data_IF_958527012856
#
_entry.id   IF_958527012856
#
_cell.length_a   1.000
_cell.length_b   1.000
_cell.length_c   1.000
_cell.angle_alpha   90.00
_cell.angle_beta   90.00
_cell.angle_gamma   90.00
#
_symmetry.space_group_name_H-M   'P 1'
#
loop_
_entity.id
_entity.type
_entity.pdbx_description
1 polymer ?
#
# COMPACT_ATOMS: atom_id res chain seq x y z
N UNK A 1 -23.25 -35.11 -13.45
CA UNK A 1 -22.00 -35.33 -12.96
C UNK A 1 -21.81 -35.80 -11.92
N UNK A 2 -22.34 -35.83 -10.82
CA UNK A 2 -22.45 -35.96 -9.70
C UNK A 2 -22.75 -37.35 -9.56
N UNK A 3 -24.60 -37.67 -10.24
CA UNK A 3 -25.15 -38.74 -9.95
C UNK A 3 -24.69 -39.83 -10.65
N UNK A 4 -24.55 -39.05 -12.08
CA UNK A 4 -23.59 -40.41 -13.21
C UNK A 4 -22.23 -40.58 -13.04
N UNK A 5 -21.47 -40.47 -11.87
CA UNK A 5 -19.92 -40.34 -11.87
C UNK A 5 -19.08 -40.07 -13.27
N UNK A 6 -19.64 -39.35 -14.22
CA UNK A 6 -19.07 -39.12 -14.80
C UNK A 6 -17.87 -37.92 -14.81
N UNK A 7 -16.53 -38.08 -14.75
CA UNK A 7 -15.54 -37.00 -15.04
C UNK A 7 -15.78 -36.17 -15.89
N UNK A 8 -15.98 -34.80 -15.62
CA UNK A 8 -15.56 -33.57 -16.82
C UNK A 8 -14.20 -33.99 -17.55
N UNK A 9 -14.63 -34.17 -18.83
CA UNK A 9 -13.44 -34.01 -19.71
C UNK A 9 -12.13 -33.02 -19.54
N UNK A 10 -11.13 -33.31 -19.19
CA UNK A 10 -9.96 -32.12 -19.19
C UNK A 10 -10.03 -30.95 -20.43
N UNK A 11 -10.35 -30.43 -19.48
CA UNK A 11 -10.62 -28.52 -20.25
C UNK A 11 -9.39 -28.41 -20.43
N UNK A 12 -8.81 -28.14 -21.54
CA UNK A 12 -7.38 -27.19 -21.97
C UNK A 12 -7.52 -25.74 -21.94
N UNK A 13 -7.20 -25.04 -20.92
CA UNK A 13 -7.65 -23.61 -20.26
C UNK A 13 -6.66 -22.84 -21.44
N UNK A 14 -5.53 -23.34 -22.16
CA UNK A 14 -4.34 -22.42 -22.69
C UNK A 14 -5.02 -22.91 -24.93
N UNK A 15 -5.72 -21.87 -25.39
CA UNK A 15 -5.45 -22.16 -26.53
C UNK A 15 -3.81 -21.95 -27.46
N UNK A 16 -3.29 -22.54 -27.20
CA UNK A 16 -1.66 -22.55 -27.39
C UNK A 16 -1.11 -20.75 -26.92
N UNK A 17 0.34 -21.22 -27.73
CA UNK A 17 0.97 -19.48 -26.90
C UNK A 17 2.19 -20.01 -25.58
N UNK A 18 2.97 -18.85 -25.55
CA UNK A 18 4.06 -19.39 -24.70
C UNK A 18 3.66 -19.83 -23.27
N UNK A 19 2.52 -19.61 -22.54
CA UNK A 19 2.18 -19.96 -21.76
C UNK A 19 1.67 -21.41 -21.90
N UNK A 20 1.03 -21.78 -22.93
CA UNK A 20 0.39 -23.22 -23.06
C UNK A 20 1.78 -23.92 -23.27
N UNK A 21 3.02 -24.04 -24.00
CA UNK A 21 4.20 -24.16 -23.93
C UNK A 21 5.02 -24.32 -22.55
N UNK A 22 5.15 -23.71 -21.64
CA UNK A 22 5.28 -23.66 -19.90
C UNK A 22 4.53 -24.76 -19.20
N UNK A 23 3.55 -24.32 -19.23
CA UNK A 23 2.52 -25.47 -18.38
C UNK A 23 2.52 -26.48 -19.07
N UNK A 24 2.68 -27.03 -20.05
CA UNK A 24 2.82 -28.15 -20.85
C UNK A 24 4.18 -28.60 -20.54
N UNK A 25 4.92 -28.20 -20.85
CA UNK A 25 6.80 -28.55 -20.40
C UNK A 25 6.81 -28.90 -19.16
N UNK A 26 6.35 -27.81 -17.95
CA UNK A 26 6.66 -28.47 -16.74
C UNK A 26 5.84 -29.11 -16.41
N UNK A 27 4.54 -29.66 -16.71
CA UNK A 27 3.36 -30.83 -16.71
C UNK A 27 3.95 -32.38 -17.06
N UNK A 28 4.78 -32.35 -17.92
CA UNK A 28 5.51 -33.93 -18.32
C UNK A 28 6.93 -33.71 -17.44
N UNK A 29 7.68 -32.71 -17.11
CA UNK A 29 8.93 -32.36 -16.27
C UNK A 29 8.33 -33.10 -15.00
N UNK A 30 7.07 -33.21 -14.35
CA UNK A 30 6.85 -33.63 -12.62
C UNK A 30 5.34 -34.76 -13.09
N UNK A 31 5.54 -35.48 -14.09
CA UNK A 31 4.44 -36.23 -14.40
C UNK A 31 4.35 -37.87 -13.47
N UNK A 32 5.15 -38.18 -13.44
CA UNK A 32 6.09 -38.80 -12.47
C UNK A 32 5.66 -38.99 -11.10
N UNK A 33 5.87 -37.70 -10.38
CA UNK A 33 6.46 -37.10 -9.39
C UNK A 33 4.71 -36.80 -8.77
N UNK A 34 4.19 -36.11 -9.57
CA UNK A 34 2.57 -35.93 -9.41
C UNK A 34 1.91 -36.94 -9.22
N UNK A 35 1.70 -37.91 -10.49
CA UNK A 35 1.30 -39.06 -9.89
C UNK A 35 1.41 -39.88 -8.81
N UNK A 36 2.83 -40.09 -8.46
CA UNK A 36 3.16 -40.57 -7.21
C UNK A 36 2.40 -39.96 -5.98
N UNK A 37 2.13 -38.87 -6.11
CA UNK A 37 1.56 -38.31 -5.31
C UNK A 37 0.33 -37.94 -4.97
N UNK A 38 -0.65 -38.43 -5.83
CA UNK A 38 -1.73 -38.38 -6.36
C UNK A 38 -2.22 -36.85 -6.84
N UNK A 39 -1.77 -35.72 -7.23
CA UNK A 39 -1.70 -34.98 -7.66
C UNK A 39 -2.05 -34.92 -9.52
N UNK A 40 -3.32 -34.11 -9.98
CA UNK A 40 -2.89 -33.88 -11.38
C UNK A 40 -1.87 -32.80 -11.76
N UNK A 41 -1.11 -33.83 -12.87
CA UNK A 41 0.13 -33.20 -13.46
C UNK A 41 0.16 -31.86 -13.61
N UNK A 42 -1.09 -31.56 -14.73
CA UNK A 42 -1.41 -29.90 -15.06
C UNK A 42 -1.63 -28.87 -13.88
N UNK A 43 -2.57 -29.31 -12.56
CA UNK A 43 -2.23 -28.57 -11.41
C UNK A 43 -1.29 -27.96 -10.87
N UNK A 44 -0.18 -29.38 -10.80
CA UNK A 44 0.72 -29.27 -9.50
C UNK A 44 2.00 -28.40 -10.83
N UNK A 45 1.78 -28.38 -12.10
CA UNK A 45 2.58 -27.42 -13.38
C UNK A 45 2.04 -26.39 -12.80
N UNK A 46 1.14 -25.74 -12.85
CA UNK A 46 0.58 -24.52 -12.58
C UNK A 46 0.74 -23.73 -11.33
N UNK A 47 0.76 -24.67 -9.95
CA UNK A 47 1.18 -24.10 -8.77
C UNK A 47 2.67 -23.78 -8.50
N UNK A 48 3.33 -24.49 -9.34
CA UNK A 48 4.70 -24.38 -9.31
C UNK A 48 5.32 -23.18 -10.00
N UNK A 49 4.66 -23.12 -11.29
CA UNK A 49 4.39 -21.33 -11.97
C UNK A 49 4.45 -20.78 -11.27
N UNK A 50 3.61 -20.61 -10.22
CA UNK A 50 2.97 -19.76 -9.46
C UNK A 50 4.26 -19.65 -8.53
N UNK A 51 4.59 -20.26 -8.10
CA UNK A 51 5.79 -21.14 -6.90
C UNK A 51 5.34 -20.71 -5.72
N UNK A 52 4.49 -21.69 -5.60
CA UNK A 52 4.02 -22.63 -4.57
C UNK A 52 4.69 -23.34 -3.96
N UNK A 53 5.35 -23.01 -2.47
CA UNK A 53 6.40 -23.27 -1.92
C UNK A 53 5.84 -24.73 -1.32
N UNK A 54 4.78 -25.14 -1.07
CA UNK A 54 4.07 -26.32 -0.51
C UNK A 54 4.08 -27.32 -1.47
N UNK A 55 3.74 -26.92 -2.51
CA UNK A 55 3.97 -27.88 -3.96
C UNK A 55 5.00 -28.14 -4.04
N UNK A 56 6.13 -27.17 -4.41
CA UNK A 56 7.71 -27.80 -4.50
C UNK A 56 7.98 -28.58 -3.28
N UNK A 57 8.15 -28.18 -2.06
CA UNK A 57 8.18 -29.34 -0.88
C UNK A 57 7.76 -30.75 -1.58
N UNK A 58 6.39 -30.55 -1.50
CA UNK A 58 5.89 -31.96 -1.79
C UNK A 58 5.90 -33.05 -2.73
N UNK A 59 6.36 -32.54 -4.09
CA UNK A 59 6.92 -33.03 -5.45
C UNK A 59 8.23 -33.64 -4.91
N UNK A 60 9.31 -33.07 -4.21
CA UNK A 60 10.51 -33.31 -3.67
C UNK A 60 11.65 -33.54 -4.79
N UNK A 61 11.02 -31.76 -5.76
CA UNK A 61 11.95 -32.04 -7.05
C UNK A 61 13.66 -31.61 -6.94
N UNK A 62 14.61 -32.55 -7.69
CA UNK A 62 15.91 -32.58 -7.66
C UNK A 62 16.09 -31.22 -8.59
N UNK A 63 17.54 -30.72 -8.02
CA UNK A 63 18.13 -29.28 -8.71
C UNK A 63 17.88 -29.46 -9.97
N UNK A 64 18.33 -30.08 -10.81
CA UNK A 64 17.92 -30.26 -12.28
C UNK A 64 16.31 -29.85 -12.69
N UNK A 65 15.67 -30.31 -12.40
CA UNK A 65 13.91 -30.15 -12.42
C UNK A 65 13.85 -28.72 -11.87
N UNK A 66 14.14 -28.58 -10.99
CA UNK A 66 14.49 -26.65 -10.36
C UNK A 66 14.46 -25.58 -11.56
N UNK A 67 16.20 -26.10 -12.40
CA UNK A 67 16.28 -25.25 -13.08
C UNK A 67 15.92 -25.54 -14.63
N UNK A 68 15.43 -27.21 -14.70
CA UNK A 68 14.78 -26.83 -16.20
C UNK A 68 13.34 -26.27 -16.21
N UNK A 69 12.68 -25.93 -15.10
CA UNK A 69 11.05 -25.71 -14.53
C UNK A 69 11.54 -23.96 -14.42
N UNK A 70 12.56 -23.31 -14.37
CA UNK A 70 12.62 -21.87 -14.02
C UNK A 70 13.32 -21.65 -15.59
N UNK A 71 13.54 -22.44 -16.07
CA UNK A 71 14.29 -21.96 -17.56
C UNK A 71 12.95 -21.89 -18.83
N UNK A 72 12.24 -22.80 -18.51
CA UNK A 72 10.58 -22.09 -19.14
C UNK A 72 9.75 -21.64 -19.07
N UNK A 73 9.91 -21.23 -17.46
CA UNK A 73 9.49 -19.70 -16.65
C UNK A 73 9.89 -18.60 -17.30
N UNK A 74 11.39 -18.47 -17.30
CA UNK A 74 12.10 -17.46 -18.03
C UNK A 74 11.67 -17.09 -19.19
N UNK A 75 11.55 -18.32 -19.82
CA UNK A 75 11.03 -18.18 -21.65
C UNK A 75 9.92 -17.42 -22.01
N UNK A 76 8.83 -18.40 -21.46
CA UNK A 76 7.48 -17.40 -21.24
C UNK A 76 7.74 -16.03 -20.52
N UNK A 77 7.76 -15.81 -19.55
CA UNK A 77 8.08 -13.93 -19.20
C UNK A 77 8.82 -13.33 -20.21
N UNK A 78 9.79 -13.75 -20.98
CA UNK A 78 10.65 -13.35 -21.84
C UNK A 78 9.60 -13.26 -23.18
N UNK A 79 9.19 -14.39 -23.63
CA UNK A 79 8.03 -14.23 -24.63
C UNK A 79 6.97 -13.21 -24.51
N UNK A 80 6.15 -13.10 -23.37
CA UNK A 80 5.01 -12.67 -23.15
C UNK A 80 5.57 -11.13 -22.38
N UNK A 81 6.67 -10.75 -22.15
CA UNK A 81 6.79 -9.55 -21.64
C UNK A 81 5.73 -9.63 -20.46
N UNK A 82 5.41 -10.10 -19.50
CA UNK A 82 4.63 -10.45 -18.43
C UNK A 82 5.38 -11.27 -17.38
N UNK A 83 5.55 -10.79 -15.99
CA UNK A 83 5.79 -11.89 -15.35
C UNK A 83 4.76 -13.39 -14.83
N UNK A 84 5.16 -13.75 -14.38
CA UNK A 84 4.29 -16.03 -14.29
C UNK A 84 3.04 -15.68 -13.77
N UNK A 85 2.89 -14.77 -13.10
CA UNK A 85 2.01 -14.51 -12.23
C UNK A 85 0.79 -13.86 -13.07
N UNK A 86 1.39 -12.59 -13.61
CA UNK A 86 0.43 -12.08 -14.44
C UNK A 86 0.26 -13.40 -15.90
N UNK A 87 1.24 -13.14 -16.52
CA UNK A 87 0.89 -14.61 -17.70
C UNK A 87 -0.27 -15.62 -17.33
N UNK A 88 -0.21 -16.32 -16.03
CA UNK A 88 -0.76 -17.15 -15.81
C UNK A 88 -2.07 -16.94 -15.67
N UNK A 89 -2.49 -15.51 -14.84
CA UNK A 89 -3.84 -14.57 -14.74
C UNK A 89 -4.29 -14.13 -16.35
N UNK A 90 -3.78 -13.86 -17.23
CA UNK A 90 -4.28 -13.20 -18.40
C UNK A 90 -4.96 -14.57 -19.47
N UNK A 91 -3.91 -15.89 -18.91
CA UNK A 91 -4.59 -17.21 -19.57
C UNK A 91 -5.92 -17.48 -19.01
N UNK A 92 -6.30 -17.67 -17.78
CA UNK A 92 -7.20 -18.08 -17.04
C UNK A 92 -8.10 -16.90 -17.62
N UNK A 93 -8.51 -15.71 -17.45
CA UNK A 93 -9.32 -14.72 -17.66
C UNK A 93 -9.80 -14.73 -19.33
N UNK A 94 -8.58 -14.85 -20.25
CA UNK A 94 -8.84 -15.25 -21.29
C UNK A 94 -10.17 -16.07 -22.37
N UNK A 95 -9.96 -17.34 -21.22
CA UNK A 95 -10.40 -18.65 -21.13
C UNK A 95 -11.86 -18.40 -20.67
N UNK A 96 -11.91 -17.72 -19.15
CA UNK A 96 -13.49 -16.94 -19.19
C UNK A 96 -14.25 -16.13 -19.99
N UNK A 97 -13.86 -15.28 -20.51
CA UNK A 97 -14.36 -14.47 -21.48
C UNK A 97 -14.80 -15.51 -22.68
N UNK A 98 -14.13 -16.36 -22.94
CA UNK A 98 -14.46 -16.94 -24.22
C UNK A 98 -15.44 -18.06 -23.63
N UNK A 99 -15.81 -18.32 -22.70
CA UNK A 99 -16.24 -19.74 -22.14
C UNK A 99 -17.89 -18.47 -21.37
N UNK A 100 -17.74 -17.52 -21.04
CA UNK A 100 -18.99 -16.63 -21.47
C UNK A 100 -18.88 -16.05 -22.24
N UNK A 101 -18.25 -16.01 -23.25
CA UNK A 101 -18.95 -15.39 -24.63
C UNK A 101 -20.26 -16.60 -25.22
N UNK A 102 -19.70 -17.84 -24.85
CA UNK A 102 -20.40 -18.90 -25.58
C UNK A 102 -22.03 -19.03 -24.73
N UNK A 103 -21.65 -19.16 -23.40
CA UNK A 103 -22.45 -19.47 -22.47
C UNK A 103 -23.26 -18.66 -21.85
N UNK A 104 -23.04 -17.54 -21.68
CA UNK A 104 -23.94 -16.59 -20.68
C UNK A 104 -24.67 -15.84 -21.73
N UNK A 105 -26.00 -15.77 -21.29
CA UNK A 105 -27.40 -15.57 -22.15
C UNK A 105 -27.36 -14.12 -21.19
N UNK A 106 -26.91 -13.03 -21.11
CA UNK A 106 -27.55 -11.78 -20.34
C UNK A 106 -29.06 -11.68 -20.49
N UNK A 107 -29.85 -11.96 -19.26
CA UNK A 107 -30.98 -11.70 -19.30
C UNK A 107 -31.05 -10.21 -18.52
N UNK A 108 -32.27 -9.81 -18.65
CA UNK A 108 -32.58 -8.39 -18.11
C UNK A 108 -31.72 -7.60 -17.36
N UNK A 109 -30.95 -6.73 -18.08
CA UNK A 109 -29.91 -5.78 -16.74
C UNK A 109 -30.31 -5.33 -15.44
N UNK A 110 -30.63 -5.10 -14.92
CA UNK A 110 -30.92 -5.21 -13.48
C UNK A 110 -31.27 -3.55 -13.03
N UNK A 111 -32.35 -3.34 -12.33
CA UNK A 111 -32.13 -1.75 -11.94
C UNK A 111 -31.13 -1.38 -11.53
N UNK A 112 -30.25 -1.77 -10.77
CA UNK A 112 -28.74 -1.37 -10.17
C UNK A 112 -27.73 -1.07 -11.00
N UNK A 113 -27.84 -2.36 -11.82
CA UNK A 113 -26.91 -1.92 -13.24
C UNK A 113 -26.61 -0.73 -14.35
N UNK A 114 -28.35 -0.57 -14.45
CA UNK A 114 -28.35 0.40 -15.11
C UNK A 114 -28.33 1.63 -14.54
N UNK A 115 -28.68 1.97 -13.11
CA UNK A 115 -28.28 3.21 -12.31
C UNK A 115 -26.70 3.25 -12.08
N UNK A 116 -26.09 2.37 -12.07
CA UNK A 116 -24.79 2.47 -12.02
C UNK A 116 -23.68 2.87 -13.11
N UNK A 117 -24.44 1.99 -14.42
CA UNK A 117 -23.35 2.61 -15.42
C UNK A 117 -24.23 3.98 -16.10
N UNK A 118 -25.41 4.67 -15.56
CA UNK A 118 -25.63 5.51 -15.69
C UNK A 118 -25.04 6.98 -14.74
N UNK A 119 -24.38 6.56 -13.56
CA UNK A 119 -23.48 7.13 -12.75
C UNK A 119 -22.09 6.98 -13.71
N UNK A 120 -21.31 5.38 -13.71
CA UNK A 120 -20.19 5.78 -14.48
C UNK A 120 -20.16 6.66 -15.96
N UNK A 121 -21.26 7.02 -16.53
CA UNK A 121 -20.93 7.91 -17.51
C UNK A 121 -20.25 9.03 -17.55
N UNK A 122 -21.03 9.24 -15.60
CA UNK A 122 -20.16 11.07 -15.41
C UNK A 122 -18.88 10.48 -14.78
N UNK A 123 -18.76 9.64 -13.81
CA UNK A 123 -17.86 9.30 -13.06
C UNK A 123 -16.68 8.88 -13.39
N UNK A 124 -16.81 8.03 -15.09
CA UNK A 124 -15.60 7.78 -15.87
C UNK A 124 -15.70 8.26 -17.08
N UNK A 125 -16.38 9.54 -17.72
CA UNK A 125 -16.15 10.34 -18.66
C UNK A 125 -14.65 10.40 -19.04
N UNK A 126 -14.54 11.02 -20.08
CA UNK A 126 -13.00 10.93 -20.47
C UNK A 126 -12.31 12.19 -20.15
N UNK A 127 -13.17 13.62 -19.67
CA UNK A 127 -12.77 14.64 -19.44
C UNK A 127 -13.21 14.84 -18.12
N UNK A 128 -14.39 14.04 -17.15
CA UNK A 128 -15.17 14.47 -16.08
C UNK A 128 -14.10 13.28 -15.39
N UNK A 129 -13.65 12.39 -15.52
CA UNK A 129 -13.03 11.25 -14.52
C UNK A 129 -12.56 11.98 -13.69
N UNK A 130 -10.95 12.64 -13.97
CA UNK A 130 -10.54 13.32 -12.97
C UNK A 130 -10.56 14.49 -12.66
N UNK A 131 -10.85 15.20 -12.71
CA UNK A 131 -11.63 17.00 -12.33
C UNK A 131 -12.13 16.17 -10.82
N UNK A 132 -13.48 15.26 -11.15
CA UNK A 132 -14.29 14.53 -10.21
C UNK A 132 -13.45 14.21 -9.31
N UNK A 133 -12.94 13.46 -9.30
CA UNK A 133 -11.67 12.35 -9.21
C UNK A 133 -10.89 13.55 -7.66
N UNK A 134 -9.92 14.49 -8.59
CA UNK A 134 -9.55 15.18 -7.82
C UNK A 134 -10.72 16.03 -6.58
N UNK A 135 -11.59 16.91 -6.86
CA UNK A 135 -12.55 17.31 -5.75
C UNK A 135 -12.85 16.47 -4.43
N UNK A 136 -13.01 14.94 -5.21
CA UNK A 136 -13.35 13.79 -4.24
C UNK A 136 -12.11 13.83 -3.27
N UNK A 137 -11.24 13.51 -3.70
CA UNK A 137 -9.70 13.27 -2.73
C UNK A 137 -9.63 14.89 -2.06
N UNK A 138 -9.84 15.78 -2.55
CA UNK A 138 -9.52 17.35 -1.67
C UNK A 138 -10.39 17.41 -1.05
N UNK A 139 -11.96 17.09 -1.00
CA UNK A 139 -12.79 17.25 0.00
C UNK A 139 -12.44 16.68 0.96
N UNK A 140 -12.15 14.70 0.68
CA UNK A 140 -11.65 14.29 1.89
C UNK A 140 -10.78 14.65 2.54
N UNK A 141 -9.78 15.19 2.27
CA UNK A 141 -8.43 15.47 2.77
C UNK A 141 -8.98 17.00 3.60
N UNK A 142 -9.84 17.95 3.23
CA UNK A 142 -10.18 19.14 3.64
C UNK A 142 -10.95 18.66 5.20
N UNK A 143 -11.94 17.80 4.82
CA UNK A 143 -12.63 16.97 6.50
C UNK A 143 -12.11 16.41 6.98
N UNK A 144 -10.47 15.69 6.43
CA UNK A 144 -10.10 14.66 7.56
C UNK A 144 -9.21 15.53 8.10
N UNK A 145 -8.31 16.94 7.42
CA UNK A 145 -6.97 17.75 8.20
C UNK A 145 -7.74 18.63 9.49
N UNK A 146 -9.21 19.29 8.13
CA UNK A 146 -9.12 20.76 8.65
C UNK A 146 -10.50 20.58 9.48
N UNK A 147 -11.19 19.87 9.13
CA UNK A 147 -12.81 19.68 10.11
C UNK A 147 -12.57 18.83 10.84
N UNK A 148 -12.74 17.20 11.12
CA UNK A 148 -12.77 16.27 11.55
C UNK A 148 -11.90 16.04 12.22
N UNK A 149 -10.89 15.68 11.78
CA UNK A 149 -9.40 15.60 12.27
C UNK A 149 -9.03 16.45 12.83
N UNK A 150 -8.70 17.47 12.85
CA UNK A 150 -8.27 18.94 13.69
C UNK A 150 -9.17 18.70 14.83
N UNK A 151 -10.15 18.57 15.17
CA UNK A 151 -11.14 19.18 16.00
C UNK A 151 -11.38 17.43 17.12
N UNK A 152 -10.90 16.59 16.46
CA UNK A 152 -10.98 14.88 17.40
C UNK A 152 -9.49 15.15 17.81
N UNK A 153 -8.30 15.50 17.44
CA UNK A 153 -6.69 15.62 17.20
C UNK A 153 -7.02 17.00 18.71
N UNK A 154 -7.16 17.98 18.54
CA UNK A 154 -7.57 19.06 19.81
C UNK A 154 -8.58 18.59 20.66
N UNK A 155 -8.90 17.48 20.89
CA UNK A 155 -9.60 17.36 21.96
C UNK A 155 -8.70 15.84 22.45
N UNK A 156 -8.08 15.15 21.84
CA UNK A 156 -6.97 14.28 22.17
C UNK A 156 -6.05 14.78 22.75
N UNK A 157 -5.53 16.04 22.47
CA UNK A 157 -4.43 16.99 22.71
C UNK A 157 -4.61 17.40 23.62
N UNK A 158 -5.81 17.87 24.30
CA UNK A 158 -6.30 18.10 25.50
C UNK A 158 -6.44 17.59 26.37
N UNK A 159 -6.66 15.91 26.10
CA UNK A 159 -6.69 14.92 26.58
C UNK A 159 -5.55 14.22 27.41
N UNK A 160 -4.47 14.50 26.71
CA UNK A 160 -3.25 14.41 26.97
C UNK A 160 -2.65 15.04 27.71
N UNK A 161 -2.70 16.33 27.48
CA UNK A 161 -2.07 17.58 28.13
C UNK A 161 -2.82 17.25 30.13
N UNK A 162 -3.75 17.40 30.22
CA UNK A 162 -4.52 17.33 31.29
C UNK A 162 -3.65 15.91 31.75
N UNK A 163 -3.71 14.58 31.33
CA UNK A 163 -3.12 13.59 31.98
C UNK A 163 -1.67 13.87 32.22
N UNK A 164 -1.13 14.37 31.51
CA UNK A 164 0.46 14.44 31.79
C UNK A 164 0.54 15.74 32.70
N UNK A 165 -0.23 16.60 32.75
CA UNK A 165 -0.32 17.59 34.24
C UNK A 165 -0.92 17.12 35.47
N UNK A 166 -1.92 16.40 35.66
CA UNK A 166 -1.75 15.35 36.63
C UNK A 166 -0.68 14.00 36.91
N UNK A 167 0.18 13.76 36.11
CA UNK A 167 1.40 12.57 36.55
C UNK A 167 2.14 13.82 36.74
N UNK A 168 2.78 15.31 36.20
CA UNK A 168 3.18 15.62 36.49
C UNK A 168 3.73 16.17 38.02
N UNK A 169 2.10 16.98 38.17
CA UNK A 169 1.92 16.80 39.67
C UNK A 169 2.21 16.60 40.61
N UNK A 170 1.67 14.85 40.33
CA UNK A 170 2.13 13.71 41.44
C UNK A 170 3.46 13.45 41.65
N UNK A 171 3.97 13.48 40.57
CA UNK A 171 5.61 12.97 40.43
C UNK A 171 6.44 14.04 41.16
N UNK A 172 5.86 15.47 40.87
CA UNK A 172 6.97 16.45 41.56
C UNK A 172 5.92 16.41 43.08
N UNK A 173 5.06 15.88 43.52
CA UNK A 173 4.92 15.76 45.02
C UNK A 173 5.50 14.89 45.88
N UNK A 174 5.78 14.03 45.21
CA UNK A 174 6.10 12.61 45.43
C UNK A 174 7.73 12.78 45.98
N UNK A 175 8.69 13.98 45.08
CA UNK A 175 10.00 14.62 44.92
C UNK A 175 10.57 13.36 44.81
N UNK A 176 10.37 12.99 43.44
CA UNK A 176 11.12 11.70 42.30
C UNK A 176 12.24 12.44 41.85
N UNK A 177 13.49 11.53 41.74
CA UNK A 177 14.66 12.31 41.01
C UNK A 177 14.19 13.15 39.36
N UNK A 178 14.76 14.05 39.61
CA UNK A 178 14.94 14.71 38.39
C UNK A 178 15.08 14.01 36.93
N UNK A 179 15.64 13.45 36.97
CA UNK A 179 16.21 12.44 35.80
C UNK A 179 14.81 11.50 35.54
N UNK A 180 14.28 10.71 36.41
CA UNK A 180 13.25 9.86 36.52
C UNK A 180 12.13 10.71 35.95
N UNK A 181 11.45 12.11 36.52
CA UNK A 181 10.61 12.78 36.21
C UNK A 181 10.58 13.06 34.96
N UNK A 182 12.17 13.80 34.35
CA UNK A 182 12.21 14.08 32.66
C UNK A 182 11.67 12.79 31.79
N UNK A 183 12.10 11.54 32.07
CA UNK A 183 12.20 10.10 31.33
C UNK A 183 10.43 10.12 31.22
N UNK A 184 9.96 10.30 32.39
CA UNK A 184 8.35 9.85 32.22
C UNK A 184 7.86 10.93 31.35
N UNK A 185 8.09 12.40 31.45
CA UNK A 185 6.87 13.62 31.17
C UNK A 185 7.59 12.94 29.68
N UNK A 186 8.89 13.77 29.54
CA UNK A 186 9.71 14.12 27.93
C UNK A 186 9.96 13.03 26.98
N UNK A 187 9.76 11.93 28.03
CA UNK A 187 10.71 10.36 27.24
C UNK A 187 9.22 9.73 26.90
N UNK A 188 8.15 9.56 27.57
CA UNK A 188 7.07 8.71 27.81
C UNK A 188 6.25 9.15 27.33
N UNK A 189 5.53 10.19 27.94
CA UNK A 189 4.23 11.32 28.05
C UNK A 189 4.61 11.64 26.37
N UNK A 190 5.71 12.32 25.75
CA UNK A 190 5.41 13.26 24.88
C UNK A 190 5.96 12.25 23.85
N UNK A 191 6.65 10.99 23.54
CA UNK A 191 6.56 9.77 22.78
C UNK A 191 5.40 9.43 22.43
N UNK A 192 4.02 9.04 23.57
CA UNK A 192 3.07 8.18 23.51
C UNK A 192 2.33 9.06 22.99
N UNK A 193 2.36 10.59 23.42
CA UNK A 193 0.88 11.52 23.32
C UNK A 193 1.20 11.79 22.25
N UNK A 194 2.52 11.80 21.21
CA UNK A 194 2.28 12.14 19.41
C UNK A 194 1.82 11.29 18.99
N UNK A 195 2.15 10.00 19.41
CA UNK A 195 1.50 9.32 18.68
C UNK A 195 0.00 8.89 18.83
N UNK A 196 -0.83 9.14 19.54
CA UNK A 196 -2.64 9.31 20.21
C UNK A 196 -2.78 10.88 19.38
N UNK A 197 -1.98 11.54 19.16
CA UNK A 197 -2.52 12.97 18.32
C UNK A 197 -2.98 12.68 17.57
N UNK A 198 -1.77 11.82 16.74
CA UNK A 198 -2.42 11.52 15.20
C UNK A 198 -3.41 10.62 14.84
N UNK A 199 -3.33 9.61 16.18
CA UNK A 199 -4.21 8.85 15.78
C UNK A 199 -5.89 9.09 15.52
N UNK A 200 -6.56 10.15 16.07
CA UNK A 200 -7.78 10.39 15.40
C UNK A 200 -7.97 11.01 14.26
N UNK A 201 -6.91 11.78 13.44
CA UNK A 201 -6.84 12.15 11.77
C UNK A 201 -6.45 10.79 11.30
N UNK A 202 -6.10 9.89 11.44
CA UNK A 202 -6.16 8.30 10.83
C UNK A 202 -6.81 7.43 10.86
N UNK A 203 -7.72 7.61 12.13
CA UNK A 203 -9.25 6.79 11.94
C UNK A 203 -10.33 7.34 11.41
N UNK A 204 -10.25 9.41 10.96
CA UNK A 204 -11.44 9.64 9.74
C UNK A 204 -10.71 9.54 8.59
N UNK A 205 -9.35 9.55 8.52
CA UNK A 205 -8.59 9.26 7.10
C UNK A 205 -9.52 7.68 6.56
N UNK A 206 -8.96 6.54 7.33
CA UNK A 206 -9.64 5.56 7.13
C UNK A 206 -11.01 5.03 7.27
N UNK A 207 -11.33 6.33 8.13
CA UNK A 207 -13.21 6.08 7.69
C UNK A 207 -13.40 6.36 6.09
N UNK A 208 -12.77 7.63 5.67
CA UNK A 208 -13.45 7.71 4.54
C UNK A 208 -12.73 7.13 3.35
N UNK A 209 -11.65 6.48 3.39
CA UNK A 209 -11.05 5.30 2.09
C UNK A 209 -12.10 4.24 2.47
N UNK A 210 -12.14 3.60 3.52
CA UNK A 210 -13.32 2.45 3.65
C UNK A 210 -14.77 3.25 2.83
N UNK A 211 -15.15 4.21 2.84
CA UNK A 211 -16.18 4.24 2.22
C UNK A 211 -16.27 4.72 1.01
N UNK A 212 -15.32 5.06 0.67
CA UNK A 212 -14.75 5.11 -1.22
C UNK A 212 -14.30 3.73 -1.82
N UNK A 213 -14.26 2.99 -0.55
CA UNK A 213 -13.51 1.18 -1.09
C UNK A 213 -14.89 0.89 -1.42
N UNK A 214 -15.23 0.57 -0.29
CA UNK A 214 -17.04 -0.07 0.33
C UNK A 214 -17.75 0.11 -1.25
N UNK A 215 -17.60 1.68 -1.54
CA UNK A 215 -18.92 2.05 -2.19
C UNK A 215 -18.75 1.60 -4.13
N UNK A 216 -17.78 1.13 -4.11
CA UNK A 216 -17.05 0.43 -5.62
C UNK A 216 -16.27 2.04 -6.54
N UNK A 217 -16.38 2.71 -5.77
CA UNK A 217 -15.63 4.28 -6.97
C UNK A 217 -14.39 3.36 -6.78
N UNK A 218 -13.66 3.42 -6.29
CA UNK A 218 -11.83 3.24 -6.49
C UNK A 218 -11.69 1.88 -7.34
N UNK A 219 -12.71 1.34 -7.98
CA UNK A 219 -12.27 0.27 -8.59
C UNK A 219 -12.31 1.20 -10.12
N UNK A 220 -13.21 2.23 -10.46
CA UNK A 220 -13.14 3.28 -11.38
C UNK A 220 -12.48 4.08 -11.07
N UNK A 221 -11.92 4.29 -10.27
CA UNK A 221 -10.72 5.46 -10.27
C UNK A 221 -9.29 4.25 -10.86
N UNK A 222 -9.23 3.31 -10.37
CA UNK A 222 -7.85 2.08 -10.98
C UNK A 222 -8.17 2.06 -12.53
N UNK A 223 -9.72 2.02 -12.79
CA UNK A 223 -10.16 1.69 -14.45
C UNK A 223 -9.96 3.06 -15.20
N UNK A 224 -9.45 4.04 -14.80
CA UNK A 224 -9.41 5.33 -15.51
C UNK A 224 -8.15 5.89 -15.49
N UNK A 225 -7.16 5.58 -14.62
CA UNK A 225 -5.98 5.53 -14.11
C UNK A 225 -4.97 4.99 -14.77
N UNK A 226 -5.56 3.56 -15.19
CA UNK A 226 -5.16 2.52 -16.06
C UNK A 226 -4.00 2.68 -17.31
N UNK A 227 -4.94 3.62 -18.26
CA UNK A 227 -3.87 4.06 -19.13
C UNK A 227 -2.88 4.66 -19.15
N UNK A 228 -2.43 6.17 -18.15
CA UNK A 228 -2.01 7.04 -17.68
C UNK A 228 -0.48 6.03 -17.31
N UNK A 229 -1.26 5.31 -16.11
CA UNK A 229 -0.26 4.51 -14.97
C UNK A 229 0.35 3.34 -16.34
N UNK A 230 -0.01 2.47 -16.96
CA UNK A 230 0.39 1.63 -17.97
C UNK A 230 1.87 2.40 -19.10
N UNK A 231 1.69 2.94 -19.12
CA UNK A 231 2.37 4.43 -19.67
C UNK A 231 3.97 4.48 -18.98
N UNK A 232 4.01 4.61 -17.25
CA UNK A 232 4.66 4.66 -15.98
C UNK A 232 5.19 2.66 -16.17
N UNK A 233 4.67 2.07 -16.48
CA UNK A 233 4.77 0.45 -16.41
C UNK A 233 4.05 0.79 -14.71
N UNK A 234 3.58 0.54 -14.36
CA UNK A 234 2.04 0.65 -13.40
C UNK A 234 0.98 0.16 -13.58
N UNK A 235 0.52 -1.21 -13.15
CA UNK A 235 -1.22 -1.44 -13.51
C UNK A 235 -1.83 -0.23 -12.68
N UNK A 236 -3.45 -0.31 -13.56
CA UNK A 236 -4.26 0.49 -12.65
C UNK A 236 -4.48 0.71 -10.86
N UNK A 237 -4.28 -0.80 -11.08
CA UNK A 237 -4.51 -1.12 -9.25
C UNK A 237 -3.64 -0.17 -8.31
N UNK A 238 -2.64 0.14 -9.08
CA UNK A 238 -0.96 0.85 -8.32
C UNK A 238 -1.29 2.00 -7.88
N UNK A 239 -2.95 2.99 -8.37
CA UNK A 239 -3.49 3.98 -7.86
C UNK A 239 -3.70 4.24 -6.62
N UNK A 240 -4.22 3.03 -6.00
CA UNK A 240 -5.40 3.18 -5.36
C UNK A 240 -4.21 3.33 -3.55
N UNK A 241 -3.06 2.33 -3.73
CA UNK A 241 -1.70 2.90 -3.05
C UNK A 241 -1.06 3.75 -2.70
N UNK A 242 -0.95 4.59 -3.79
CA UNK A 242 -0.71 5.90 -4.62
C UNK A 242 -1.17 6.86 -3.66
N UNK A 243 -2.90 6.79 -3.57
CA UNK A 243 -3.44 7.64 -3.41
C UNK A 243 -3.76 8.12 -1.78
N UNK A 244 -4.26 6.74 -1.25
CA UNK A 244 -3.20 6.94 -0.13
C UNK A 244 -2.22 7.29 0.35
N UNK A 245 -0.98 6.82 -0.43
CA UNK A 245 0.03 7.66 -0.10
C UNK A 245 0.44 9.29 0.41
N UNK A 246 -0.16 10.02 -0.56
CA UNK A 246 -0.82 11.32 -0.09
C UNK A 246 -1.33 11.71 1.35
N UNK A 247 -2.34 11.01 1.54
CA UNK A 247 -2.46 11.01 3.31
C UNK A 247 -1.47 10.63 3.87
N UNK A 248 -0.74 8.93 4.16
CA UNK A 248 -0.29 8.22 4.72
C UNK A 248 0.64 7.57 4.33
N UNK A 249 1.66 7.08 4.67
CA UNK A 249 3.11 6.34 3.43
C UNK A 249 2.69 4.66 4.27
N UNK A 250 2.57 4.78 5.39
CA UNK A 250 2.57 3.82 6.03
C UNK A 250 1.00 2.74 5.75
N UNK A 251 -0.17 3.23 5.99
CA UNK A 251 -1.43 2.37 5.35
C UNK A 251 -1.25 2.26 3.86
N UNK A 252 -0.27 3.18 2.98
CA UNK A 252 -0.04 2.82 1.52
C UNK A 252 0.53 1.91 1.08
N UNK A 253 1.84 1.75 1.83
CA UNK A 253 2.53 0.58 1.74
C UNK A 253 1.71 -0.84 1.98
N UNK A 254 0.77 -0.45 2.92
CA UNK A 254 0.16 -2.05 3.61
C UNK A 254 -0.41 -2.31 2.19
N UNK A 255 -1.43 -1.20 1.51
CA UNK A 255 -2.28 -1.45 0.51
C UNK A 255 -1.93 -1.92 -0.51
N UNK A 256 -0.47 -2.04 -1.02
CA UNK A 256 0.48 -2.85 -1.94
C UNK A 256 0.01 -4.28 -1.72
N UNK A 257 -0.18 -4.71 -1.35
CA UNK A 257 -0.02 -6.10 -0.71
C UNK A 257 -1.57 -6.41 -1.25
N UNK A 258 -2.61 -5.69 -1.41
CA UNK A 258 -3.36 -6.12 -2.92
C UNK A 258 -3.28 -6.37 -4.63
N UNK A 259 -2.02 -6.02 -4.60
CA UNK A 259 -1.10 -6.20 -5.77
C UNK A 259 -0.63 -7.65 -6.23
N UNK A 260 -1.42 -8.05 -7.25
CA UNK A 260 -1.13 -9.62 -7.72
C UNK A 260 0.07 -9.83 -8.04
N UNK A 261 0.69 -8.88 -8.55
CA UNK A 261 2.47 -9.09 -9.00
C UNK A 261 2.86 -8.32 -8.60
N UNK A 262 4.19 -8.82 -7.72
CA UNK A 262 4.71 -8.98 -6.92
C UNK A 262 5.56 -7.36 -7.60
N UNK A 263 5.95 -7.35 -9.07
CA UNK A 263 6.82 -6.25 -9.48
C UNK A 263 6.14 -5.19 -9.42
N UNK A 264 4.88 -4.95 -9.59
CA UNK A 264 3.76 -4.22 -9.50
C UNK A 264 3.85 -3.57 -8.16
N UNK A 265 3.73 -4.02 -6.99
CA UNK A 265 3.79 -4.31 -5.81
C UNK A 265 5.31 -3.61 -5.16
N UNK A 266 6.41 -4.02 -5.72
CA UNK A 266 7.72 -3.72 -5.14
C UNK A 266 7.75 -2.25 -5.89
N UNK A 267 7.60 -1.97 -7.12
CA UNK A 267 7.69 -0.68 -7.94
C UNK A 267 6.71 0.42 -7.34
N UNK A 268 5.42 0.11 -6.72
CA UNK A 268 4.52 0.95 -5.94
C UNK A 268 4.74 1.21 -4.71
N UNK A 269 5.66 0.43 -3.71
CA UNK A 269 6.34 0.36 -2.41
C UNK A 269 7.46 1.36 -2.63
N UNK A 270 8.36 1.37 -3.93
CA UNK A 270 9.39 2.02 -4.05
C UNK A 270 8.87 3.72 -4.58
N UNK A 271 7.74 3.92 -4.69
CA UNK A 271 6.92 5.06 -5.29
C UNK A 271 6.39 6.00 -4.06
N UNK A 272 5.85 5.25 -3.34
CA UNK A 272 4.75 5.69 -2.13
C UNK A 272 6.48 7.07 -1.05
N UNK A 273 6.72 6.40 -0.68
CA UNK A 273 7.71 8.01 0.01
C UNK A 273 8.05 9.21 -1.39
N UNK A 274 7.85 9.23 -2.42
CA UNK A 274 7.98 9.99 -3.45
C UNK A 274 6.40 10.94 -2.80
N UNK A 275 5.78 10.36 -2.55
CA UNK A 275 4.32 11.25 -2.36
C UNK A 275 4.55 11.94 -1.39
N UNK A 276 3.84 13.41 -1.18
CA UNK A 276 4.14 14.20 0.21
C UNK A 276 2.47 13.92 0.84
N UNK A 277 2.86 13.11 2.16
CA UNK A 277 2.02 13.05 3.29
C UNK A 277 1.95 14.39 4.05
N UNK A 278 0.75 14.14 4.72
CA UNK A 278 0.74 14.97 5.90
C UNK A 278 1.95 15.20 6.93
N UNK A 279 2.57 14.32 7.21
CA UNK A 279 3.67 14.55 7.90
C UNK A 279 4.88 14.93 7.64
N UNK A 280 5.04 15.13 5.99
CA UNK A 280 6.04 15.84 5.79
C UNK A 280 5.70 17.48 5.66
N UNK A 281 4.32 18.07 5.92
CA UNK A 281 3.94 19.46 5.74
C UNK A 281 4.60 20.14 6.65
N UNK A 282 4.58 19.37 8.14
CA UNK A 282 5.95 20.36 9.11
C UNK A 282 7.05 20.60 9.03
N UNK A 283 7.59 19.59 8.42
CA UNK A 283 9.02 19.52 8.19
C UNK A 283 9.26 20.30 7.04
N UNK A 284 8.41 20.48 5.84
CA UNK A 284 8.44 21.65 4.77
C UNK A 284 8.33 22.92 4.94
N UNK A 285 7.49 23.50 6.33
CA UNK A 285 6.92 24.45 7.22
C UNK A 285 8.40 24.95 7.72
N UNK A 286 8.77 24.09 8.60
CA UNK A 286 10.48 24.78 9.11
C UNK A 286 11.28 25.18 8.04
N UNK A 287 11.30 24.21 7.31
CA UNK A 287 12.48 24.16 6.20
C UNK A 287 11.86 25.46 5.10
N UNK A 288 10.83 26.26 4.69
CA UNK A 288 10.82 27.04 4.19
C UNK A 288 10.62 28.50 4.72
N UNK A 289 10.24 28.11 6.05
CA UNK A 289 10.16 29.13 7.57
C UNK A 289 11.52 29.88 7.64
N UNK A 290 12.61 28.73 7.67
CA UNK A 290 14.03 28.87 7.71
C UNK A 290 15.17 29.61 6.61
N UNK A 291 14.37 29.29 5.26
CA UNK A 291 15.68 29.84 4.30
C UNK A 291 14.43 30.83 3.25
N UNK A 292 13.10 30.68 3.66
CA UNK A 292 12.30 31.36 2.60
C UNK A 292 10.95 32.12 3.01
N UNK A 293 11.38 33.34 3.21
CA UNK A 293 10.91 34.30 4.27
C UNK A 293 9.79 34.59 3.58
N UNK A 294 9.41 35.52 2.14
CA UNK A 294 8.88 35.78 1.22
C UNK A 294 7.61 35.43 0.74
N UNK A 295 8.32 34.18 0.24
CA UNK A 295 7.43 32.75 -0.74
C UNK A 295 7.31 31.54 -0.20
N UNK A 296 7.04 31.76 1.28
CA UNK A 296 6.62 30.43 2.11
C UNK A 296 5.40 29.45 1.05
N UNK A 297 4.42 29.85 1.12
CA UNK A 297 3.43 29.40 0.46
C UNK A 297 4.12 28.53 -1.41
N UNK A 298 4.64 29.18 -2.12
CA UNK A 298 5.31 29.22 -3.51
C UNK A 298 6.23 27.63 -2.98
N UNK A 299 7.06 28.29 -2.18
CA UNK A 299 8.24 27.04 -2.21
C UNK A 299 7.66 25.88 -1.41
N UNK A 300 6.48 25.50 -0.54
CA UNK A 300 5.45 24.65 -0.18
C UNK A 300 5.24 24.02 -1.14
N UNK A 301 4.41 24.89 -1.98
CA UNK A 301 3.83 24.04 -3.38
C UNK A 301 4.97 23.62 -4.04
N UNK A 302 6.16 24.30 -4.57
CA UNK A 302 7.03 23.97 -5.37
C UNK A 302 7.98 22.53 -4.97
N UNK A 303 8.03 22.11 -3.67
CA UNK A 303 8.60 21.04 -3.25
C UNK A 303 7.37 20.26 -3.23
N UNK A 304 6.11 20.19 -2.96
CA UNK A 304 5.60 19.27 -3.50
C UNK A 304 5.37 18.87 -4.75
N UNK A 305 5.27 19.56 -5.32
CA UNK A 305 5.22 19.41 -7.37
C UNK A 305 6.44 18.83 -7.61
N UNK A 306 7.99 18.85 -6.74
CA UNK A 306 9.02 18.16 -7.46
C UNK A 306 9.06 16.95 -7.21
N UNK A 307 8.43 16.61 -5.93
CA UNK A 307 8.27 15.31 -4.94
C UNK A 307 7.65 14.29 -5.99
N UNK A 308 6.39 14.71 -7.13
CA UNK A 308 5.72 14.31 -7.53
C UNK A 308 7.13 14.01 -8.29
N UNK A 309 7.37 14.77 -9.60
CA UNK A 309 8.09 14.80 -10.46
C UNK A 309 9.18 13.84 -10.49
N UNK A 310 9.98 13.73 -9.10
CA UNK A 310 11.33 13.38 -8.81
C UNK A 310 10.31 11.45 -9.35
N UNK A 311 9.63 11.53 -8.69
CA UNK A 311 8.59 10.26 -7.94
C UNK A 311 8.62 9.21 -9.55
N UNK A 312 7.91 10.44 -10.82
CA UNK A 312 7.84 10.40 -12.21
C UNK A 312 9.13 9.47 -12.57
N UNK A 313 10.19 10.58 -12.54
CA UNK A 313 11.73 10.11 -12.79
C UNK A 313 12.06 8.97 -12.69
N UNK A 314 11.98 8.64 -11.30
CA UNK A 314 12.07 7.50 -10.33
C UNK A 314 11.38 5.88 -10.88
N UNK A 315 10.21 6.32 -11.34
CA UNK A 315 9.59 5.32 -11.82
C UNK A 315 9.91 4.92 -13.44
N UNK A 316 9.86 5.82 -14.52
CA UNK A 316 11.12 6.05 -15.72
C UNK A 316 12.27 5.01 -15.42
N UNK A 317 13.24 5.56 -14.57
CA UNK A 317 14.07 4.54 -14.23
C UNK A 317 14.26 3.21 -13.83
N UNK A 318 13.29 3.06 -13.14
CA UNK A 318 13.00 1.73 -12.09
C UNK A 318 12.62 0.77 -13.59
N UNK A 319 11.82 1.32 -13.76
CA UNK A 319 11.04 0.44 -15.02
C UNK A 319 12.28 0.08 -16.60
N UNK A 320 13.14 0.33 -16.32
CA UNK A 320 14.21 -0.05 -17.39
C UNK A 320 15.39 -0.72 -16.79
N UNK A 321 15.53 -0.29 -15.64
CA UNK A 321 16.77 -0.92 -14.73
C UNK A 321 16.14 -2.12 -14.14
N UNK A 322 15.02 -1.49 -12.93
CA UNK A 322 15.25 -2.77 -12.02
C UNK A 322 14.15 -3.91 -12.27
N UNK A 323 12.94 -3.18 -12.41
CA UNK A 323 11.80 -3.70 -12.53
C UNK A 323 11.41 -3.70 -14.31
N UNK A 324 11.79 -4.66 -14.46
CA UNK A 324 11.69 -4.86 -16.32
C UNK A 324 10.25 -5.64 -16.10
N UNK A 325 9.29 -5.20 -17.29
CA UNK A 325 8.50 -6.43 -17.93
C UNK A 325 7.49 -5.06 -18.10
N UNK A 326 6.27 -6.22 -18.63
CA UNK A 326 5.34 -4.95 -18.73
C UNK A 326 4.06 -5.35 -17.20
N UNK A 327 3.34 -4.11 -17.35
CA UNK A 327 2.24 -4.17 -16.02
C UNK A 327 1.28 -5.25 -16.06
N UNK A 328 0.44 -5.86 -15.39
CA UNK A 328 -0.57 -7.07 -15.33
C UNK A 328 -1.25 -5.93 -15.99
N UNK A 329 -2.45 -6.81 -16.97
CA UNK A 329 -3.14 -6.21 -17.76
C UNK A 329 -4.35 -5.70 -16.91
N UNK A 330 -5.40 -4.73 -16.67
CA UNK A 330 -6.36 -4.83 -15.59
C UNK A 330 -7.21 -5.41 -16.34
N UNK A 331 -8.12 -6.19 -16.27
CA UNK A 331 -9.14 -7.13 -16.49
C UNK A 331 -10.18 -7.20 -15.03
N UNK A 332 -10.91 -6.66 -14.68
CA UNK A 332 -11.73 -6.46 -13.82
C UNK A 332 -13.04 -6.26 -13.95
N UNK A 333 -14.06 -6.63 -13.80
CA UNK A 333 -15.46 -6.14 -13.89
C UNK A 333 -15.62 -5.03 -12.93
N UNK A 334 -16.41 -4.23 -13.28
CA UNK A 334 -16.85 -3.02 -12.28
C UNK A 334 -18.11 -3.45 -11.06
N UNK A 335 -18.01 -3.03 -10.42
CA UNK A 335 -18.80 -3.85 -9.00
C UNK A 335 -20.34 -3.09 -8.87
N UNK A 336 -21.27 -3.21 -8.83
CA UNK A 336 -22.53 -2.22 -9.24
C UNK A 336 -21.90 -1.33 -7.97
N UNK A 337 -22.53 0.31 -8.05
CA UNK A 337 -22.60 0.94 -7.21
C UNK A 337 -23.41 0.58 -5.81
N UNK A 338 -22.90 0.52 -4.39
CA UNK A 338 -23.50 0.23 -3.03
C UNK A 338 -23.46 0.94 -2.23
N UNK A 339 -24.17 1.17 -1.77
CA UNK A 339 -24.03 2.10 -0.38
C UNK A 339 -23.37 1.20 0.27
N UNK A 340 -22.22 1.88 1.24
CA UNK A 340 -21.39 1.39 2.12
C UNK A 340 -22.14 0.79 3.38
N UNK A 341 -21.84 -0.43 3.80
CA UNK A 341 -22.59 -0.71 5.05
C UNK A 341 -21.97 -0.24 6.13
N UNK A 342 -22.52 0.19 7.18
CA UNK A 342 -21.89 0.51 8.34
C UNK A 342 -20.87 0.06 8.94
N UNK A 343 -20.88 -1.57 9.07
CA UNK A 343 -20.66 -2.63 9.84
C UNK A 343 -19.46 -2.90 9.23
N UNK A 344 -19.75 -3.03 7.67
CA UNK A 344 -18.24 -3.03 7.30
C UNK A 344 -17.00 -2.29 7.42
N UNK A 345 -17.62 -0.96 7.14
CA UNK A 345 -16.42 0.34 7.17
C UNK A 345 -15.70 0.81 8.56
N UNK A 346 -16.93 0.06 9.89
CA UNK A 346 -16.42 0.26 11.03
C UNK A 346 -15.44 -0.59 11.35
N UNK A 347 -15.55 -2.08 10.94
CA UNK A 347 -14.26 -3.06 11.24
C UNK A 347 -13.23 -3.21 10.52
N UNK A 348 -13.45 -2.14 9.31
CA UNK A 348 -12.31 -2.02 8.42
C UNK A 348 -11.68 -0.82 8.97
N UNK A 349 -12.32 -0.29 9.60
CA UNK A 349 -11.51 1.22 10.05
C UNK A 349 -10.47 0.52 11.61
N UNK A 350 -11.57 -0.19 12.43
CA UNK A 350 -10.87 -0.73 13.56
C UNK A 350 -9.38 -1.63 13.34
N UNK A 351 -9.45 -2.70 12.43
CA UNK A 351 -8.52 -2.98 11.77
C UNK A 351 -7.37 -2.72 11.62
N UNK A 352 -7.64 -1.17 11.11
CA UNK A 352 -6.67 -0.34 9.90
C UNK A 352 -5.87 0.33 11.17
N UNK A 353 -6.93 0.51 12.36
CA UNK A 353 -6.39 1.24 13.41
C UNK A 353 -5.78 1.00 14.60
N UNK A 354 -6.38 -0.21 14.81
CA UNK A 354 -5.35 -0.68 15.64
C UNK A 354 -4.23 -1.82 15.34
N UNK A 355 -3.84 -2.29 13.42
CA UNK A 355 -2.83 -2.18 13.05
C UNK A 355 -1.60 -1.21 13.04
N UNK A 356 -2.45 -0.08 12.99
CA UNK A 356 -1.24 1.07 12.82
C UNK A 356 -0.93 1.40 14.55
N UNK A 357 -1.82 1.34 15.59
CA UNK A 357 -1.48 1.55 16.65
C UNK A 357 -0.57 0.22 17.19
N UNK A 358 -0.67 -0.91 16.83
CA UNK A 358 0.79 -1.28 17.38
C UNK A 358 2.04 -1.74 16.51
N UNK A 359 2.22 -1.18 15.39
CA UNK A 359 3.24 -0.85 14.97
C UNK A 359 3.71 0.63 15.04
N UNK A 360 3.24 1.37 15.25
CA UNK A 360 3.24 2.87 15.76
C UNK A 360 4.01 3.15 16.78
N UNK A 361 2.87 2.76 17.93
CA UNK A 361 3.37 2.68 19.54
C UNK A 361 4.84 1.72 19.82
N UNK A 362 4.93 0.52 19.44
CA UNK A 362 6.06 0.67 19.21
C UNK A 362 7.82 1.05 18.67
N UNK A 363 7.38 1.26 17.61
CA UNK A 363 8.45 1.99 16.82
C UNK A 363 8.63 3.23 17.71
N UNK A 364 7.43 4.16 17.39
CA UNK A 364 7.86 5.30 17.93
C UNK A 364 8.44 5.60 19.37
N UNK A 365 7.67 4.76 20.43
CA UNK A 365 7.99 4.67 21.49
C UNK A 365 9.41 4.47 22.03
N UNK A 366 9.98 3.47 21.01
CA UNK A 366 11.41 3.18 21.09
C UNK A 366 12.03 4.04 20.75
N UNK A 367 12.10 5.14 19.58
CA UNK A 367 12.99 6.01 18.67
C UNK A 367 12.34 7.42 20.34
N UNK A 368 11.66 7.71 20.79
CA UNK A 368 11.11 8.25 21.57
C UNK A 368 11.90 8.16 22.70
N UNK A 369 12.49 7.11 23.44
CA UNK A 369 13.15 6.86 23.91
C UNK A 369 14.86 6.87 24.11
N UNK A 370 14.96 6.56 23.02
CA UNK A 370 16.43 6.92 22.21
C UNK A 370 16.53 8.44 22.02
N UNK A 371 15.78 8.93 21.45
CA UNK A 371 15.96 10.50 20.91
C UNK A 371 16.03 11.13 22.81
N UNK A 372 15.34 10.82 23.37
CA UNK A 372 15.24 11.33 25.07
C UNK A 372 16.44 11.18 25.93
N UNK A 373 17.73 10.00 25.38
CA UNK A 373 18.54 9.28 26.17
C UNK A 373 19.92 10.20 25.12
N UNK A 374 19.58 11.00 23.86
CA UNK A 374 20.85 11.28 23.50
C UNK A 374 20.40 13.13 23.46
N UNK A 375 19.57 13.20 23.78
CA UNK A 375 18.84 14.47 24.22
C UNK A 375 19.50 15.37 25.21
N UNK A 376 19.35 14.30 26.60
CA UNK A 376 19.21 14.03 28.20
C UNK A 376 21.29 14.02 28.64
N UNK A 377 21.45 13.34 27.78
CA UNK A 377 22.96 12.82 28.27
C UNK A 377 23.97 13.56 27.20
N UNK A 378 25.09 13.82 28.04
CA UNK A 378 26.44 14.05 27.11
C UNK A 378 27.13 12.96 27.08
N UNK A 379 28.46 12.96 26.24
CA UNK A 379 29.47 11.73 26.32
C UNK A 379 30.21 11.19 27.20
N UNK A 380 30.17 11.55 28.38
CA UNK A 380 30.49 10.96 29.72
C UNK A 380 28.99 10.62 30.55
N UNK A 381 27.97 10.31 29.93
CA UNK A 381 26.43 10.13 30.92
C UNK A 381 25.93 11.24 31.60
N UNK A 382 26.79 12.60 31.99
CA UNK A 382 26.30 13.44 32.93
C UNK A 382 24.90 13.96 31.81
N UNK A 383 23.98 14.48 32.92
CA UNK A 383 22.86 15.49 32.56
C UNK A 383 23.41 16.33 32.37
N UNK A 384 22.55 16.82 30.38
CA UNK A 384 23.03 18.07 30.14
C UNK A 384 21.86 19.06 31.06
N UNK A 385 22.29 20.42 31.25
CA UNK A 385 21.55 21.11 31.11
C UNK A 385 21.18 22.28 30.16
N UNK A 386 22.24 22.23 29.16
CA UNK A 386 22.25 22.90 27.89
C UNK A 386 22.14 21.85 26.78
N UNK A 387 21.02 22.03 26.00
CA UNK A 387 21.14 21.16 24.52
C UNK A 387 21.86 21.10 23.63
N UNK A 388 23.07 22.54 23.66
CA UNK A 388 23.91 22.23 22.57
C UNK A 388 25.16 21.40 23.19
N UNK A 389 25.40 21.44 24.61
CA UNK A 389 25.97 19.68 25.00
C UNK A 389 25.89 18.33 24.90
N UNK A 390 24.51 18.27 24.26
CA UNK A 390 24.19 16.94 24.11
C UNK A 390 24.79 15.96 23.26
N UNK A 391 24.44 14.49 23.41
CA UNK A 391 25.21 13.78 22.73
C UNK A 391 24.02 13.96 20.86
N UNK A 392 23.15 14.21 21.18
CA UNK A 392 22.46 14.96 19.30
C UNK A 392 22.60 16.10 19.10
N UNK A 393 23.13 17.07 20.10
CA UNK A 393 24.09 17.98 19.20
C UNK A 393 25.58 18.08 18.81
N UNK A 394 26.38 17.44 19.20
CA UNK A 394 27.61 16.48 18.41
C UNK A 394 27.31 15.72 17.35
N UNK A 395 25.78 15.20 17.17
CA UNK A 395 25.51 14.27 15.97
C UNK A 395 25.71 15.47 14.83
N UNK A 396 25.16 16.80 15.08
CA UNK A 396 24.81 17.99 13.96
C UNK A 396 26.11 18.08 13.38
N UNK A 397 27.38 18.68 13.70
CA UNK A 397 28.54 18.84 13.26
C UNK A 397 28.84 17.89 12.22
N UNK A 398 28.85 16.51 12.63
CA UNK A 398 28.96 15.16 11.74
C UNK A 398 28.23 15.00 10.46
N UNK A 399 27.00 15.86 10.45
CA UNK A 399 26.26 15.43 10.00
C UNK A 399 26.33 16.89 8.43
N UNK A 400 26.86 17.72 9.35
CA UNK A 400 27.22 19.20 8.53
C UNK A 400 28.24 19.29 7.09
N UNK A 401 29.26 18.36 6.74
CA UNK A 401 29.69 18.04 5.18
C UNK A 401 28.96 17.36 4.43
N UNK A 402 27.70 16.90 4.70
CA UNK A 402 26.52 16.11 3.88
C UNK A 402 25.70 17.22 3.32
N UNK A 403 25.64 18.33 4.14
CA UNK A 403 24.41 19.53 3.97
C UNK A 403 25.14 20.89 3.69
#
# INVERSE_FOLDING_TARGET
VAKNRILPKVTDFCSGGPVHRCVHAVSHLIEDHAEDHGISPRFAATKLIEGDTDIIKRLELNENELEMMEHSITEMESERGLDRNAALADMRYSFIEQVCADTVKKCHESKERMRSVAIDRVLTGKYTAIPIFICAMLLIFYLTFDVIGAFLGDLMDMGIASLTDIVDNALTSYGINPVIHSLIIDGVFAGVGSVLSFLPLIVVLFFFLSVLEDSGYMARIAFVMDRPLRKLGLSGRSIVPMLIGFGCSVPAIMATRTLSSERDRRMTMALIPFMSCSAKIPIYAVFTEAFFTEYKALVMISLYVLGIIVGIIATLISKHTIYRGNPMPFVMELPNYRMPSPKSVLMLMWEKAKDFVQKAFTLIFAASIIIWVLRTFDTRLNIVENQEDSLLALLGPLLSPVF
#
